data_IF_877701680286
#
_entry.id   IF_877701680286
#
_cell.length_a   1.000
_cell.length_b   1.000
_cell.length_c   1.000
_cell.angle_alpha   90.00
_cell.angle_beta   90.00
_cell.angle_gamma   90.00
#
_symmetry.space_group_name_H-M   'P 1'
#
loop_
_entity.id
_entity.type
_entity.pdbx_description
1 polymer ?
#
# COMPACT_ATOMS: atom_id res chain seq x y z
N UNK A 1 -8.56 -2.89 18.09
CA UNK A 1 -9.11 -2.91 17.06
C UNK A 1 -9.31 -1.13 17.18
N UNK A 2 -9.16 -0.24 16.47
CA UNK A 2 -9.37 1.26 16.66
C UNK A 2 -10.77 1.34 15.15
N UNK A 3 -11.63 1.49 16.02
CA UNK A 3 -13.21 1.75 14.96
C UNK A 3 -12.48 3.14 14.19
N UNK A 4 -13.20 2.76 12.62
CA UNK A 4 -13.37 4.34 12.37
C UNK A 4 -12.53 4.38 10.59
N UNK A 5 -12.86 5.29 10.09
CA UNK A 5 -12.73 5.70 8.73
C UNK A 5 -10.41 5.83 8.76
N UNK A 6 -9.85 5.00 8.17
CA UNK A 6 -8.54 5.12 8.10
C UNK A 6 -7.78 6.36 7.39
N UNK A 7 -8.76 7.39 6.94
CA UNK A 7 -8.28 8.60 6.70
C UNK A 7 -8.23 9.49 7.54
N UNK A 8 -9.50 9.47 9.03
CA UNK A 8 -9.62 9.98 9.95
C UNK A 8 -8.59 9.71 11.23
N UNK A 9 -8.31 8.33 10.85
CA UNK A 9 -7.34 7.28 12.34
C UNK A 9 -5.89 7.99 11.86
N UNK A 10 -5.64 7.63 10.55
CA UNK A 10 -4.43 8.12 10.04
C UNK A 10 -3.85 9.37 10.55
N UNK A 11 -4.72 10.58 10.52
CA UNK A 11 -4.47 11.71 11.12
C UNK A 11 -4.18 11.80 12.24
N UNK A 12 -5.01 11.02 13.24
CA UNK A 12 -5.07 11.03 14.93
C UNK A 12 -3.94 10.37 15.21
N UNK A 13 -3.24 9.52 14.86
CA UNK A 13 -2.18 8.85 14.72
C UNK A 13 -0.56 9.12 14.57
N UNK A 14 -1.16 10.35 13.36
CA UNK A 14 0.08 10.78 13.13
C UNK A 14 0.31 12.07 14.15
N UNK A 15 -0.25 12.61 14.62
CA UNK A 15 -0.04 14.27 15.61
C UNK A 15 -0.18 13.01 16.61
N UNK A 16 -0.32 11.64 17.07
CA UNK A 16 0.07 11.22 18.50
C UNK A 16 2.00 10.34 17.86
N UNK A 17 2.56 11.27 16.89
CA UNK A 17 3.58 10.69 16.07
C UNK A 17 3.97 8.82 16.28
N UNK A 18 2.53 8.12 16.27
CA UNK A 18 2.66 6.96 15.91
C UNK A 18 3.19 6.61 14.32
N UNK A 19 4.44 5.42 14.02
CA UNK A 19 4.78 5.24 13.11
C UNK A 19 4.88 3.74 13.24
N UNK A 20 4.64 2.79 12.15
CA UNK A 20 4.26 1.12 12.11
C UNK A 20 5.82 0.80 11.48
N UNK A 21 6.39 -0.52 12.30
CA UNK A 21 7.21 -1.31 11.16
C UNK A 21 6.54 -2.20 10.15
N UNK A 22 5.23 -2.72 9.79
CA UNK A 22 5.33 -3.09 9.09
C UNK A 22 3.52 -2.72 8.80
N UNK A 23 2.60 -2.45 8.00
CA UNK A 23 1.30 -2.37 7.04
C UNK A 23 0.95 -3.30 6.27
N UNK A 24 -0.03 -3.36 6.74
CA UNK A 24 -0.92 -4.83 6.00
C UNK A 24 -1.95 -4.12 5.60
N UNK A 25 -2.07 -4.13 3.63
CA UNK A 25 -3.46 -3.47 3.62
C UNK A 25 -3.65 -4.78 2.62
N UNK A 26 -5.18 -5.43 3.02
CA UNK A 26 -6.03 -5.96 2.59
C UNK A 26 -7.03 -5.40 2.22
N UNK A 27 -6.78 -4.33 0.82
CA UNK A 27 -7.71 -4.02 0.52
C UNK A 27 -8.89 -4.35 -0.15
N UNK A 28 -9.95 -3.96 -0.07
CA UNK A 28 -11.36 -4.14 -0.64
C UNK A 28 -11.37 -3.64 -1.97
N UNK A 29 -12.18 -4.49 -3.55
CA UNK A 29 -12.03 -3.64 -4.67
C UNK A 29 -12.61 -1.94 -4.40
N UNK A 30 -11.93 -0.83 -4.51
CA UNK A 30 -12.37 0.44 -4.01
C UNK A 30 -11.17 1.32 -5.55
N UNK A 31 -11.34 2.50 -5.41
CA UNK A 31 -10.54 3.18 -6.27
C UNK A 31 -9.82 3.87 -5.52
N UNK A 32 -9.83 4.31 -4.37
CA UNK A 32 -9.19 4.54 -3.06
C UNK A 32 -7.54 3.54 -3.12
N UNK A 33 -6.70 4.22 -2.93
CA UNK A 33 -5.33 3.67 -3.06
C UNK A 33 -4.87 3.41 -1.41
N UNK A 34 -4.80 4.41 -0.72
CA UNK A 34 -4.79 4.54 0.86
C UNK A 34 -3.40 4.74 1.06
N UNK A 35 -2.54 4.47 0.17
CA UNK A 35 -0.96 4.95 -0.11
C UNK A 35 -0.56 6.02 0.62
N UNK A 36 -1.02 6.85 0.40
CA UNK A 36 -1.18 8.40 1.33
C UNK A 36 -0.92 8.38 2.73
N UNK A 37 -2.10 7.64 3.56
CA UNK A 37 -2.22 7.37 4.75
C UNK A 37 -1.15 6.51 5.30
N UNK A 38 -0.73 5.38 4.33
CA UNK A 38 0.51 4.61 4.57
C UNK A 38 2.00 5.07 4.41
N UNK A 39 2.32 6.27 3.56
CA UNK A 39 3.20 6.48 3.64
C UNK A 39 3.58 7.59 4.71
N UNK A 40 2.41 8.39 4.77
CA UNK A 40 1.87 9.14 6.74
C UNK A 40 2.71 8.32 7.41
N UNK A 41 2.09 7.31 7.80
CA UNK A 41 2.34 6.49 9.15
C UNK A 41 3.10 5.24 9.63
N UNK A 42 4.11 5.63 7.74
CA UNK A 42 5.22 4.92 7.98
C UNK A 42 6.61 4.99 8.18
N UNK A 43 7.79 4.62 8.54
CA UNK A 43 8.94 5.21 9.04
C UNK A 43 10.19 4.12 8.22
N UNK A 44 11.10 4.80 8.08
CA UNK A 44 12.64 4.14 7.24
C UNK A 44 12.38 2.66 7.86
N UNK A 45 12.61 1.77 6.65
CA UNK A 45 12.65 0.13 6.99
C UNK A 45 11.42 -0.04 6.86
N UNK A 46 9.81 0.27 7.15
CA UNK A 46 8.49 -0.49 7.07
C UNK A 46 8.61 -1.06 5.75
N UNK A 47 7.81 -2.09 6.53
CA UNK A 47 7.37 -3.35 5.27
C UNK A 47 5.79 -3.13 4.90
N UNK A 48 5.56 -2.83 3.87
CA UNK A 48 4.46 -2.94 3.34
C UNK A 48 3.91 -3.74 2.25
N UNK A 49 2.84 -4.71 2.67
CA UNK A 49 2.13 -5.44 1.98
C UNK A 49 0.70 -4.82 1.31
N UNK A 50 0.60 -4.76 -0.11
CA UNK A 50 -0.07 -4.14 -0.54
C UNK A 50 -1.00 -4.94 -1.27
N UNK A 51 -2.06 -5.34 -1.56
CA UNK A 51 -2.99 -5.91 -2.24
C UNK A 51 -3.81 -4.89 -3.05
N UNK A 52 -3.77 -5.59 -4.27
CA UNK A 52 -4.82 -5.09 -5.62
C UNK A 52 -5.44 -6.46 -5.99
N UNK A 53 -6.34 -5.72 -6.96
CA UNK A 53 -7.09 -6.52 -8.21
C UNK A 53 -7.11 -5.91 -9.78
N UNK A 54 -5.88 -6.44 -10.40
CA UNK A 54 -5.58 -6.06 -11.48
C UNK A 54 -5.44 -7.24 -12.84
N UNK A 55 -5.11 -6.86 -13.88
CA UNK A 55 -4.71 -7.64 -14.92
C UNK A 55 -3.46 -7.94 -14.63
N UNK A 56 -2.70 -9.03 -15.30
CA UNK A 56 -1.06 -9.11 -15.65
C UNK A 56 -0.48 -8.16 -16.44
N UNK A 57 -0.99 -7.51 -17.06
CA UNK A 57 -0.19 -6.24 -17.75
C UNK A 57 -0.37 -4.93 -17.01
N UNK A 58 -1.39 -4.78 -16.18
CA UNK A 58 -1.20 -3.63 -15.21
C UNK A 58 -0.36 -3.50 -14.18
N UNK A 59 -0.25 -4.83 -13.66
CA UNK A 59 1.08 -4.90 -12.76
C UNK A 59 2.10 -3.75 -12.45
N UNK A 60 3.08 -3.65 -13.79
CA UNK A 60 3.96 -2.31 -13.75
C UNK A 60 3.16 -0.69 -13.27
N UNK A 61 1.88 -0.86 -13.83
CA UNK A 61 1.29 0.74 -13.65
C UNK A 61 1.21 0.85 -12.39
N UNK A 62 0.49 -0.37 -11.83
CA UNK A 62 0.07 -0.08 -10.26
C UNK A 62 1.72 0.11 -9.51
N UNK A 63 2.81 -0.53 -9.98
CA UNK A 63 4.16 -0.28 -9.46
C UNK A 63 4.59 1.00 -9.32
N UNK A 64 4.01 1.75 -10.80
CA UNK A 64 4.64 3.00 -10.80
C UNK A 64 3.79 3.95 -10.07
N UNK A 65 2.84 3.74 -10.18
CA UNK A 65 1.66 4.30 -9.42
C UNK A 65 2.22 4.45 -7.47
N UNK A 66 2.80 3.41 -7.09
CA UNK A 66 3.20 3.55 -5.70
C UNK A 66 4.71 4.16 -5.48
N UNK A 67 5.47 3.90 -6.93
CA UNK A 67 6.52 5.15 -6.92
C UNK A 67 6.22 6.41 -6.73
N UNK A 68 5.20 6.84 -7.97
CA UNK A 68 4.76 7.99 -8.46
C UNK A 68 3.92 8.85 -6.59
N UNK A 69 3.57 8.07 -6.15
CA UNK A 69 2.86 8.57 -4.79
C UNK A 69 4.02 8.23 -3.64
N UNK A 70 4.94 7.46 -3.10
CA UNK A 70 6.07 7.55 -2.63
C UNK A 70 6.85 9.14 -2.74
N UNK A 71 7.21 8.88 -3.83
CA UNK A 71 8.14 10.23 -4.33
C UNK A 71 6.85 11.39 -4.25
N UNK A 72 5.77 11.89 -4.18
CA UNK A 72 5.02 12.77 -3.55
C UNK A 72 5.02 13.25 -2.29
N UNK A 73 5.43 12.04 -1.65
CA UNK A 73 5.68 11.64 0.40
C UNK A 73 7.30 12.40 0.70
N UNK A 74 8.04 12.18 -0.31
CA UNK A 74 9.57 12.29 -0.64
C UNK A 74 10.21 11.36 0.46
N UNK A 75 9.45 10.06 0.20
CA UNK A 75 9.94 8.76 0.44
C UNK A 75 10.31 8.00 -0.82
N UNK A 76 11.44 6.79 -0.57
CA UNK A 76 11.69 6.43 -1.40
C UNK A 76 11.33 4.46 -0.94
N UNK A 77 10.83 3.82 -1.94
CA UNK A 77 10.17 2.24 -2.13
C UNK A 77 11.49 1.25 -2.43
N UNK A 78 11.61 0.94 -2.15
CA UNK A 78 12.11 -0.83 -2.84
C UNK A 78 10.97 -1.33 -2.96
N UNK A 79 11.21 -2.13 -4.03
CA UNK A 79 9.73 -3.61 -4.57
C UNK A 79 10.67 -4.74 -4.26
N UNK A 80 10.07 -5.34 -2.94
CA UNK A 80 10.88 -6.75 -2.43
C UNK A 80 9.87 -7.72 -3.59
N UNK A 81 9.05 -7.99 -3.28
CA UNK A 81 8.54 -9.36 -4.21
C UNK A 81 6.88 -8.64 -4.62
N UNK A 82 6.60 -8.95 -5.51
CA UNK A 82 5.36 -9.07 -6.23
C UNK A 82 4.47 -11.05 -6.08
N UNK A 83 3.65 -10.86 -5.80
CA UNK A 83 2.80 -12.45 -5.74
C UNK A 83 1.34 -12.12 -6.30
N UNK A 84 1.00 -13.31 -7.05
CA UNK A 84 0.00 -13.83 -7.36
C UNK A 84 -0.85 -14.43 -5.91
N UNK A 85 -1.79 -13.54 -5.83
CA UNK A 85 -2.99 -14.22 -4.58
C UNK A 85 -3.98 -15.13 -4.60
N UNK A 86 -4.12 -15.25 -5.88
CA UNK A 86 -5.83 -16.33 -6.63
C UNK A 86 -5.79 -15.79 -8.11
N UNK A 87 -6.59 -16.61 -8.62
CA UNK A 87 -7.38 -15.66 -9.78
C UNK A 87 -9.22 -15.11 -9.16
N UNK A 88 -9.84 -14.34 -9.46
CA UNK A 88 -10.92 -14.00 -9.10
C UNK A 88 -11.93 -14.13 -10.46
N UNK A 89 -11.35 -13.50 -11.17
CA UNK A 89 -12.19 -13.98 -12.76
C UNK A 89 -10.70 -14.26 -13.87
N UNK A 90 -11.55 -14.41 -14.91
CA UNK A 90 -10.87 -14.26 -16.54
C UNK A 90 -10.29 -13.60 -16.31
N UNK A 91 -8.52 -12.93 -16.39
CA UNK A 91 -8.07 -12.12 -16.81
C UNK A 91 -7.74 -11.35 -15.67
N UNK A 92 -8.31 -11.45 -14.51
CA UNK A 92 -8.48 -10.74 -13.17
C UNK A 92 -7.69 -11.67 -11.89
N UNK A 93 -6.99 -10.86 -11.48
CA UNK A 93 -5.83 -11.78 -10.50
C UNK A 93 -5.75 -11.02 -9.30
N UNK A 94 -6.26 -11.45 -8.34
CA UNK A 94 -5.29 -10.40 -6.76
C UNK A 94 -3.91 -10.84 -6.45
N UNK A 95 -3.22 -9.85 -6.68
CA UNK A 95 -1.97 -9.43 -6.75
C UNK A 95 -1.40 -8.48 -5.02
N UNK A 96 -0.28 -9.09 -4.24
CA UNK A 96 0.50 -9.00 -3.24
C UNK A 96 1.29 -8.05 -3.94
N UNK A 97 1.65 -6.91 -3.57
CA UNK A 97 3.08 -6.23 -3.46
C UNK A 97 3.38 -6.02 -2.50
N UNK A 98 4.78 -7.09 -2.39
CA UNK A 98 5.47 -6.39 -1.10
C UNK A 98 6.75 -5.05 -0.99
N UNK A 99 7.11 -3.97 -0.96
CA UNK A 99 7.86 -3.06 -0.88
C UNK A 99 7.82 -2.80 0.59
N UNK A 100 9.16 -2.22 0.46
CA UNK A 100 10.10 -1.23 1.83
C UNK A 100 10.02 0.14 1.72
N UNK A 101 9.61 1.00 2.45
CA UNK A 101 10.34 2.52 2.83
C UNK A 101 11.49 2.32 3.43
N UNK A 102 12.36 3.29 2.37
CA UNK A 102 13.35 3.58 2.35
C UNK A 102 14.01 4.73 3.36
#
# INVERSE_FOLDING_TARGET
MLPGDIKLVALKLKEKRKKFDAIVMPRPQLKDSFLKETFMLSKKGTKIFYYDFCKEDEIDSIVNKIKSEAKKYRKQVKILKIKKAGEIAPYRYRIRIDFRVL
#
